data_IF_451406254109
#
_entry.id   IF_451406254109
#
_cell.length_a   1.000
_cell.length_b   1.000
_cell.length_c   1.000
_cell.angle_alpha   90.00
_cell.angle_beta   90.00
_cell.angle_gamma   90.00
#
_symmetry.space_group_name_H-M   'P 1'
#
loop_
_entity.id
_entity.type
_entity.pdbx_description
1 polymer ?
#
# COMPACT_ATOMS: atom_id res chain seq x y z
N UNK A 1 -15.71 55.73 9.85
CA UNK A 1 -16.45 54.67 10.40
C UNK A 1 -15.50 53.42 10.45
N UNK A 2 -14.61 53.21 11.40
CA UNK A 2 -13.72 52.04 11.26
C UNK A 2 -13.93 51.03 12.06
N UNK A 3 -14.25 50.04 11.01
CA UNK A 3 -14.59 48.35 11.70
C UNK A 3 -13.13 47.68 11.04
N UNK A 4 -11.93 47.17 11.69
CA UNK A 4 -12.55 46.03 13.12
C UNK A 4 -11.00 46.27 13.15
N UNK A 5 -10.96 46.63 15.02
CA UNK A 5 -9.40 46.33 15.67
C UNK A 5 -9.24 44.93 16.28
N UNK A 6 -10.61 44.26 16.05
CA UNK A 6 -10.92 42.94 17.02
C UNK A 6 -10.50 41.33 16.52
N UNK A 7 -9.87 41.23 15.14
CA UNK A 7 -9.79 40.53 14.15
C UNK A 7 -8.03 39.97 14.64
N UNK A 8 -7.29 40.91 14.66
CA UNK A 8 -5.72 40.62 14.86
C UNK A 8 -5.74 40.69 16.62
N UNK A 9 -6.23 40.76 17.24
CA UNK A 9 -6.15 40.14 18.56
C UNK A 9 -6.77 38.76 18.78
N UNK A 10 -7.16 38.12 18.39
CA UNK A 10 -7.74 36.89 18.23
C UNK A 10 -6.85 35.87 17.30
N UNK A 11 -6.57 36.44 16.62
CA UNK A 11 -5.34 35.74 15.64
C UNK A 11 -4.07 35.94 16.61
N UNK A 12 -3.54 36.65 17.21
CA UNK A 12 -2.69 36.83 17.67
C UNK A 12 -2.70 35.84 19.18
N UNK A 13 -3.45 35.96 19.73
CA UNK A 13 -4.10 34.71 21.23
C UNK A 13 -3.92 33.82 20.15
N UNK A 14 -4.61 33.28 19.14
CA UNK A 14 -4.55 32.12 18.69
C UNK A 14 -3.27 31.37 18.00
N UNK A 15 -2.15 32.24 17.54
CA UNK A 15 -0.64 31.73 17.40
C UNK A 15 0.07 31.86 18.75
N UNK A 16 -0.54 32.47 19.73
CA UNK A 16 0.26 31.63 21.22
C UNK A 16 -0.15 30.34 21.79
N UNK A 17 -0.82 30.35 21.67
CA UNK A 17 -1.66 28.72 22.89
C UNK A 17 -1.36 27.86 21.28
N UNK A 18 -0.90 27.85 20.15
CA UNK A 18 -0.79 26.93 19.31
C UNK A 18 0.83 26.54 19.42
N UNK A 19 1.77 27.87 19.94
CA UNK A 19 2.97 27.87 20.12
C UNK A 19 3.69 27.57 21.21
N UNK A 20 2.89 27.72 22.38
CA UNK A 20 2.97 26.88 23.35
C UNK A 20 2.56 25.26 23.76
N UNK A 21 1.34 24.92 23.03
CA UNK A 21 1.34 23.19 22.26
C UNK A 21 2.16 22.88 22.11
N UNK A 22 2.82 23.57 20.96
CA UNK A 22 3.76 23.29 19.79
C UNK A 22 4.68 22.63 20.77
N UNK A 23 5.39 23.87 21.98
CA UNK A 23 6.48 23.22 22.53
C UNK A 23 6.16 22.37 23.33
N UNK A 24 5.27 22.08 24.18
CA UNK A 24 4.92 21.32 25.38
C UNK A 24 4.66 19.75 24.56
N UNK A 25 4.64 19.87 22.80
CA UNK A 25 4.40 18.48 22.56
C UNK A 25 5.43 17.83 21.75
N UNK A 26 6.60 18.64 21.78
CA UNK A 26 7.85 18.84 21.05
C UNK A 26 7.64 18.93 19.65
N UNK A 27 6.57 20.01 19.44
CA UNK A 27 6.11 19.92 17.77
C UNK A 27 7.35 20.61 16.87
N UNK A 28 7.66 19.52 15.89
CA UNK A 28 8.99 20.46 15.11
C UNK A 28 8.17 21.69 14.25
N UNK A 29 9.24 22.72 14.36
CA UNK A 29 8.84 24.23 13.78
C UNK A 29 8.51 24.04 12.51
N UNK A 30 9.29 23.16 11.90
CA UNK A 30 8.68 23.15 9.98
C UNK A 30 7.94 22.57 9.69
N UNK A 31 6.86 22.21 10.66
CA UNK A 31 5.34 21.17 10.44
C UNK A 31 4.66 22.19 9.87
N UNK A 32 3.37 22.04 9.47
CA UNK A 32 2.19 22.94 9.41
C UNK A 32 1.58 22.12 10.21
N UNK A 33 0.15 23.36 10.83
CA UNK A 33 -0.41 23.24 12.27
C UNK A 33 -1.50 21.60 11.79
N UNK A 34 -2.04 21.75 11.05
CA UNK A 34 -2.69 20.40 10.07
C UNK A 34 -1.78 19.08 10.69
N UNK A 35 -0.18 18.96 11.06
CA UNK A 35 -0.23 18.08 10.97
C UNK A 35 0.15 17.95 12.89
N UNK A 36 -0.32 18.56 13.41
CA UNK A 36 -0.13 18.29 15.01
C UNK A 36 -1.33 17.48 15.30
N UNK A 37 -2.47 17.27 15.01
CA UNK A 37 -3.21 16.20 15.70
C UNK A 37 -2.68 14.39 14.66
N UNK A 38 -1.90 14.58 14.35
CA UNK A 38 -1.03 13.30 13.55
C UNK A 38 0.04 12.70 14.49
N UNK A 39 0.89 14.00 15.07
CA UNK A 39 1.87 14.19 15.87
C UNK A 39 1.04 13.70 17.12
N UNK A 40 0.09 13.88 17.71
CA UNK A 40 -0.45 13.63 19.24
C UNK A 40 -0.92 12.23 18.83
N UNK A 41 -1.45 12.28 17.69
CA UNK A 41 -1.79 10.21 17.82
C UNK A 41 -0.16 9.76 17.99
N UNK A 42 0.70 9.75 16.86
CA UNK A 42 1.70 9.33 17.31
C UNK A 42 2.72 9.40 18.55
N UNK A 43 2.69 9.79 19.43
CA UNK A 43 2.89 10.38 20.76
C UNK A 43 1.86 9.56 21.62
N UNK A 44 0.83 9.09 21.88
CA UNK A 44 0.20 8.45 22.20
C UNK A 44 0.00 7.35 21.79
N UNK A 45 0.38 6.96 20.83
CA UNK A 45 1.30 5.38 19.88
C UNK A 45 1.97 5.12 21.06
N UNK A 46 3.24 6.00 20.80
CA UNK A 46 4.29 5.59 21.51
C UNK A 46 3.96 5.36 23.57
N UNK A 47 3.44 6.21 24.13
CA UNK A 47 2.97 6.11 25.48
C UNK A 47 2.56 5.00 26.11
N UNK A 48 1.50 4.40 24.63
CA UNK A 48 0.92 3.18 25.16
C UNK A 48 1.80 1.82 25.26
N UNK A 49 3.06 1.66 24.09
CA UNK A 49 3.64 1.21 23.58
C UNK A 49 4.62 0.78 24.94
N UNK A 50 5.02 1.71 25.54
CA UNK A 50 5.79 2.25 26.35
C UNK A 50 5.15 1.53 27.87
N UNK A 51 4.22 1.92 28.04
CA UNK A 51 3.55 1.41 29.02
C UNK A 51 3.02 0.16 29.37
N UNK A 52 2.46 -0.73 27.91
CA UNK A 52 2.57 -1.84 28.18
C UNK A 52 3.82 -2.87 28.15
N UNK A 53 4.82 -2.38 27.56
CA UNK A 53 6.21 -2.57 28.01
C UNK A 53 6.55 -2.59 29.31
N UNK A 54 6.50 -1.40 29.85
CA UNK A 54 6.35 -1.37 31.27
C UNK A 54 5.74 -1.71 32.49
N UNK A 55 4.34 -2.65 31.95
CA UNK A 55 3.73 -3.40 32.55
C UNK A 55 3.91 -4.62 32.14
N UNK A 56 4.57 -5.11 31.26
CA UNK A 56 5.09 -6.69 30.88
C UNK A 56 6.81 -7.02 31.87
N UNK A 57 7.47 -5.87 32.13
CA UNK A 57 8.79 -5.52 32.64
C UNK A 57 8.23 -6.16 34.13
N UNK A 58 7.18 -5.33 34.57
CA UNK A 58 7.10 -5.27 35.98
C UNK A 58 6.38 -6.62 36.21
N UNK A 59 5.76 -7.84 35.58
CA UNK A 59 5.09 -8.30 35.43
C UNK A 59 6.27 -9.89 35.41
N UNK A 60 7.36 -9.69 34.71
CA UNK A 60 8.44 -10.88 34.99
C UNK A 60 9.75 -10.04 36.00
N UNK A 61 9.71 -9.26 36.35
CA UNK A 61 10.04 -8.35 37.79
C UNK A 61 9.64 -9.37 38.78
N UNK A 62 8.41 -9.13 38.55
CA UNK A 62 7.40 -9.73 40.10
C UNK A 62 7.85 -11.39 39.90
N UNK A 63 7.59 -11.76 38.86
CA UNK A 63 7.70 -13.32 38.72
C UNK A 63 9.17 -14.13 39.15
N UNK A 64 10.05 -13.16 38.39
CA UNK A 64 11.80 -13.37 38.76
C UNK A 64 12.12 -12.92 40.63
N UNK A 65 11.34 -12.29 40.77
CA UNK A 65 11.33 -12.26 42.88
C UNK A 65 10.94 -13.03 42.97
N UNK A 66 9.62 -13.77 42.80
CA UNK A 66 9.26 -15.01 43.24
C UNK A 66 9.96 -15.89 43.62
N UNK A 67 10.12 -16.57 42.15
CA UNK A 67 11.45 -17.61 41.28
C UNK A 67 12.80 -17.57 42.06
N UNK A 68 13.13 -16.40 42.94
CA UNK A 68 14.25 -16.12 43.45
C UNK A 68 14.17 -16.68 44.76
N UNK A 69 13.14 -16.60 45.57
CA UNK A 69 12.38 -17.02 46.74
C UNK A 69 12.00 -18.67 46.85
N UNK A 70 12.24 -19.26 45.57
CA UNK A 70 11.93 -20.81 45.95
C UNK A 70 13.31 -21.13 45.24
N UNK A 71 13.75 -22.42 46.47
CA UNK A 71 14.49 -23.46 45.98
C UNK A 71 14.52 -24.13 44.92
N UNK A 72 15.30 -23.81 43.85
CA UNK A 72 15.60 -24.74 42.53
C UNK A 72 15.09 -26.42 43.05
N UNK A 73 13.61 -26.63 42.72
CA UNK A 73 13.19 -27.88 42.16
C UNK A 73 13.27 -28.73 41.36
N UNK A 74 13.56 -29.73 40.85
CA UNK A 74 13.56 -30.74 39.54
C UNK A 74 12.32 -30.20 38.56
N UNK A 75 11.54 -30.66 39.27
CA UNK A 75 10.27 -30.45 39.36
C UNK A 75 9.35 -29.19 38.64
N UNK A 76 9.91 -28.05 39.35
CA UNK A 76 10.02 -26.51 39.14
C UNK A 76 10.36 -26.40 37.54
N UNK A 77 11.47 -26.64 36.96
CA UNK A 77 11.68 -26.52 36.30
C UNK A 77 11.56 -26.99 34.60
N UNK A 78 10.78 -29.00 34.95
CA UNK A 78 10.16 -29.63 34.30
C UNK A 78 8.28 -28.92 34.24
N UNK A 79 8.05 -27.92 35.06
CA UNK A 79 6.55 -27.12 34.86
C UNK A 79 6.53 -25.73 34.04
N UNK A 80 7.88 -25.23 33.90
CA UNK A 80 8.96 -23.98 33.88
C UNK A 80 8.33 -24.67 31.62
N UNK A 81 9.63 -25.41 31.51
CA UNK A 81 9.59 -25.96 29.96
C UNK A 81 8.12 -26.42 29.55
N UNK A 82 6.62 -27.10 30.41
CA UNK A 82 5.84 -27.53 29.92
C UNK A 82 4.87 -26.31 29.59
N UNK A 83 5.07 -25.37 30.93
CA UNK A 83 4.21 -23.61 30.30
C UNK A 83 4.61 -23.04 29.06
N UNK A 84 6.50 -23.11 29.09
CA UNK A 84 6.78 -22.40 27.83
C UNK A 84 6.32 -23.13 26.61
N UNK A 85 6.25 -24.59 26.35
CA UNK A 85 6.06 -25.17 25.13
C UNK A 85 4.28 -24.83 24.80
N UNK A 86 3.62 -24.67 26.00
CA UNK A 86 2.31 -24.66 26.04
C UNK A 86 2.39 -22.84 25.42
N UNK A 87 3.08 -22.08 26.03
CA UNK A 87 2.56 -20.67 25.81
C UNK A 87 2.94 -20.75 24.01
N UNK A 88 4.76 -21.20 23.82
CA UNK A 88 4.54 -21.11 22.24
C UNK A 88 3.83 -21.63 21.52
N UNK A 89 3.34 -23.15 21.91
CA UNK A 89 2.09 -23.29 21.09
C UNK A 89 1.36 -22.23 20.61
N UNK A 90 0.49 -21.64 22.11
CA UNK A 90 -0.41 -21.05 22.09
C UNK A 90 -0.36 -19.42 20.89
N UNK A 91 1.17 -19.38 21.05
CA UNK A 91 1.34 -17.70 20.28
C UNK A 91 1.35 -18.75 19.03
N UNK A 92 2.06 -19.71 18.74
CA UNK A 92 1.61 -20.24 17.24
C UNK A 92 0.69 -20.37 16.69
N UNK A 93 -0.34 -20.85 17.77
CA UNK A 93 -2.08 -21.22 16.78
C UNK A 93 -2.80 -19.95 17.15
N UNK A 94 -2.27 -18.50 18.03
CA UNK A 94 -2.79 -17.50 17.47
C UNK A 94 -2.34 -17.06 15.96
N UNK A 95 -0.90 -16.82 16.18
CA UNK A 95 -0.20 -15.82 14.84
C UNK A 95 0.12 -16.35 13.77
N UNK A 96 -0.17 -17.78 12.95
CA UNK A 96 0.00 -18.71 12.39
C UNK A 96 -1.20 -18.37 11.06
N UNK A 97 -2.76 -17.83 11.48
CA UNK A 97 -3.74 -17.92 10.93
C UNK A 97 -3.77 -16.23 10.46
N UNK A 98 -2.78 -15.34 11.38
CA UNK A 98 -2.78 -14.02 10.70
C UNK A 98 -1.93 -13.81 10.12
N UNK A 99 -0.43 -14.70 10.01
CA UNK A 99 0.17 -14.69 9.09
C UNK A 99 -0.03 -14.98 7.57
N UNK A 100 -0.51 -16.17 7.97
CA UNK A 100 -1.28 -16.53 6.31
C UNK A 100 -2.43 -16.20 5.61
N UNK A 101 -2.84 -15.39 6.63
CA UNK A 101 -4.22 -14.09 5.62
C UNK A 101 -2.84 -13.40 5.43
N UNK A 102 -2.46 -12.79 5.94
CA UNK A 102 -1.46 -11.68 5.52
C UNK A 102 -0.40 -11.97 4.39
N UNK A 103 -0.10 -12.41 4.52
CA UNK A 103 0.28 -13.55 3.01
C UNK A 103 -0.50 -13.49 2.04
N UNK A 104 -1.85 -14.18 2.23
CA UNK A 104 -2.65 -14.27 0.84
C UNK A 104 -2.94 -13.14 0.60
N UNK A 105 -3.39 -12.18 1.66
CA UNK A 105 -3.62 -10.54 0.85
C UNK A 105 -2.54 -10.16 0.26
N UNK A 106 -1.92 -10.40 0.65
CA UNK A 106 -0.02 -9.43 -0.10
C UNK A 106 -0.03 -9.81 -1.27
N UNK A 107 -0.04 -10.77 -1.34
CA UNK A 107 -0.02 -11.84 -2.32
C UNK A 107 -1.55 -11.38 -3.52
N UNK A 108 -2.64 -11.51 -3.14
CA UNK A 108 -3.74 -10.81 -4.24
C UNK A 108 -3.66 -9.38 -4.37
N UNK A 109 -2.86 -8.89 -3.28
CA UNK A 109 -2.85 -7.40 -4.26
C UNK A 109 -1.49 -7.10 -4.87
N UNK A 110 -0.58 -8.01 -4.78
CA UNK A 110 0.32 -7.79 -5.96
C UNK A 110 -0.06 -8.35 -7.50
N UNK A 111 -1.09 -9.48 -7.28
CA UNK A 111 -1.67 -9.39 -8.50
C UNK A 111 -2.57 -8.50 -9.58
N UNK A 112 -3.03 -8.01 -8.13
CA UNK A 112 -3.77 -6.64 -8.77
C UNK A 112 -3.07 -5.58 -9.26
N UNK A 113 -1.99 -5.23 -8.65
CA UNK A 113 -0.95 -3.75 -8.83
C UNK A 113 -0.29 -4.82 -10.30
N UNK A 114 -0.01 -5.52 -10.51
CA UNK A 114 0.02 -6.30 -11.55
C UNK A 114 -0.64 -6.26 -13.07
N UNK A 115 -1.85 -6.33 -12.42
CA UNK A 115 -2.36 -6.23 -13.43
C UNK A 115 -3.07 -4.54 -13.90
N UNK A 116 -3.45 -3.93 -13.00
CA UNK A 116 -3.05 -2.29 -13.07
C UNK A 116 -2.05 -2.21 -13.93
N UNK A 117 -0.87 -2.12 -13.43
CA UNK A 117 0.55 -1.96 -14.30
C UNK A 117 0.21 -2.06 -15.47
N UNK A 118 0.10 -3.80 -16.19
CA UNK A 118 -0.17 -3.98 -17.24
C UNK A 118 -1.44 -3.04 -17.97
N UNK A 119 -2.42 -2.56 -17.49
CA UNK A 119 -3.45 -1.61 -18.30
C UNK A 119 -3.04 -0.52 -18.27
N UNK A 120 -1.77 0.26 -17.25
CA UNK A 120 -1.36 1.14 -17.20
C UNK A 120 -0.45 1.63 -18.63
N UNK A 121 0.60 0.14 -18.78
CA UNK A 121 1.36 -0.02 -19.89
C UNK A 121 0.43 0.52 -21.39
N UNK A 122 -0.52 -0.42 -21.44
CA UNK A 122 -1.16 -0.80 -22.25
C UNK A 122 -1.93 0.79 -23.23
N UNK A 123 -2.42 1.31 -22.12
CA UNK A 123 -2.78 3.07 -21.87
C UNK A 123 -1.88 3.53 -22.41
N UNK A 124 -0.77 3.62 -21.77
CA UNK A 124 0.47 5.11 -22.39
C UNK A 124 0.76 4.14 -23.62
N UNK A 125 0.78 3.18 -24.18
CA UNK A 125 1.27 2.55 -25.18
C UNK A 125 0.51 2.88 -26.55
N UNK A 126 -0.74 3.09 -26.46
CA UNK A 126 -2.12 3.22 -27.32
C UNK A 126 -2.96 4.19 -26.48
N UNK A 127 -2.82 5.52 -26.13
CA UNK A 127 -3.92 6.04 -25.27
C UNK A 127 -4.89 6.65 -26.27
N UNK A 128 -4.71 6.42 -27.92
CA UNK A 128 -5.69 7.33 -28.80
C UNK A 128 -6.62 6.11 -28.83
N UNK A 129 -6.27 5.27 -28.61
CA UNK A 129 -7.13 3.81 -28.80
C UNK A 129 -8.49 3.96 -27.98
N UNK A 130 -8.17 4.48 -26.45
CA UNK A 130 -9.22 4.01 -25.78
C UNK A 130 -9.61 5.71 -25.22
N UNK A 131 -9.05 6.65 -25.83
CA UNK A 131 -9.64 8.04 -25.14
C UNK A 131 -10.74 8.59 -26.63
N UNK A 132 -10.48 8.21 -27.65
CA UNK A 132 -11.06 9.00 -29.15
C UNK A 132 -12.04 8.18 -30.01
N UNK A 133 -12.64 7.05 -29.20
CA UNK A 133 -13.75 6.51 -30.32
C UNK A 133 -14.68 7.44 -31.21
N UNK A 134 -14.70 8.69 -30.61
CA UNK A 134 -15.77 9.26 -31.39
C UNK A 134 -15.35 10.49 -32.31
N UNK A 135 -14.05 10.36 -31.97
CA UNK A 135 -13.25 11.89 -33.10
C UNK A 135 -13.07 10.62 -34.52
N UNK A 136 -13.84 11.91 -35.12
CA UNK A 136 -13.88 11.23 -36.73
C UNK A 136 -12.78 11.80 -37.81
N UNK A 137 -11.84 11.46 -38.16
CA UNK A 137 -10.56 12.22 -39.05
C UNK A 137 -10.64 11.81 -40.79
N UNK A 138 -11.36 13.04 -41.59
CA UNK A 138 -11.78 12.72 -42.38
C UNK A 138 -13.19 11.77 -42.64
N UNK A 139 -14.01 11.86 -41.75
CA UNK A 139 -15.28 11.38 -41.84
C UNK A 139 -14.87 10.02 -41.01
N UNK A 140 -14.13 9.25 -40.92
CA UNK A 140 -13.68 7.52 -40.50
C UNK A 140 -13.38 7.71 -38.87
N UNK A 141 -13.90 7.26 -37.96
CA UNK A 141 -13.31 6.65 -36.68
C UNK A 141 -12.05 5.88 -36.78
N UNK A 142 -11.42 5.39 -35.74
CA UNK A 142 -10.43 5.33 -35.65
C UNK A 142 -10.82 3.50 -35.95
N UNK A 143 -11.43 3.17 -35.57
CA UNK A 143 -11.53 1.53 -35.75
C UNK A 143 -12.20 1.31 -37.00
N UNK A 144 -13.20 2.38 -37.77
CA UNK A 144 -12.99 2.30 -38.64
C UNK A 144 -12.15 2.24 -40.13
N UNK A 145 -11.01 3.13 -40.03
CA UNK A 145 -9.89 3.26 -40.70
C UNK A 145 -9.16 2.17 -39.80
N UNK A 146 -8.74 1.57 -39.23
CA UNK A 146 -8.04 0.51 -39.08
C UNK A 146 -8.79 -0.83 -39.43
N UNK A 147 -10.12 -1.23 -39.72
CA UNK A 147 -10.86 -2.65 -40.35
C UNK A 147 -10.29 -2.14 -41.97
N UNK A 148 -10.67 -1.13 -42.82
CA UNK A 148 -10.27 -0.69 -44.03
C UNK A 148 -8.79 -0.91 -44.34
N UNK A 149 -7.84 -0.85 -43.48
CA UNK A 149 -6.49 -1.04 -43.84
C UNK A 149 -6.28 -2.64 -43.45
N UNK A 150 -6.53 -3.44 -42.53
CA UNK A 150 -6.27 -4.66 -42.21
C UNK A 150 -6.66 -5.20 -43.59
N UNK A 151 -8.46 -4.70 -44.15
CA UNK A 151 -9.08 -5.61 -45.32
C UNK A 151 -7.93 -5.17 -46.73
N UNK A 152 -6.98 -4.21 -46.82
CA UNK A 152 -6.60 -3.92 -47.71
C UNK A 152 -5.05 -4.45 -47.58
N UNK A 153 -4.77 -4.76 -46.41
CA UNK A 153 -3.84 -5.49 -46.67
C UNK A 153 -3.71 -7.16 -46.82
N UNK A 154 -4.97 -7.31 -46.41
CA UNK A 154 -5.03 -8.88 -46.31
C UNK A 154 -5.37 -8.99 -48.16
N UNK A 155 -6.15 -8.14 -48.73
CA UNK A 155 -6.15 -8.08 -50.00
C UNK A 155 -4.56 -8.45 -50.63
N UNK A 156 -3.50 -7.23 -50.45
CA UNK A 156 -2.08 -7.04 -50.88
C UNK A 156 -1.65 -8.37 -50.78
N UNK A 157 -1.45 -8.87 -49.51
CA UNK A 157 -1.22 -10.19 -49.24
C UNK A 157 -1.64 -11.43 -50.08
N UNK A 158 -3.08 -12.00 -50.33
CA UNK A 158 -3.29 -12.56 -51.28
C UNK A 158 -2.72 -12.65 -52.56
N UNK A 159 -3.13 -11.21 -52.76
CA UNK A 159 -2.73 -10.63 -54.47
C UNK A 159 -0.64 -10.94 -54.93
N UNK A 160 -0.35 -11.01 -53.45
CA UNK A 160 1.61 -11.30 -53.69
C UNK A 160 1.29 -12.92 -53.50
N UNK A 161 0.91 -13.61 -52.94
CA UNK A 161 0.93 -15.01 -53.04
C UNK A 161 0.53 -15.60 -54.12
N UNK A 162 -0.87 -15.19 -54.80
CA UNK A 162 -1.55 -15.53 -56.06
C UNK A 162 -0.26 -15.35 -57.12
N UNK A 163 0.20 -13.97 -57.02
CA UNK A 163 1.75 -13.92 -58.37
C UNK A 163 2.64 -15.54 -57.76
N UNK A 164 2.67 -15.55 -56.22
CA UNK A 164 3.89 -16.09 -56.07
C UNK A 164 3.69 -17.94 -57.00
N UNK A 165 2.13 -18.32 -56.64
CA UNK A 165 1.79 -19.36 -56.89
C UNK A 165 2.12 -19.16 -58.32
N UNK A 166 1.72 -18.77 -59.36
CA UNK A 166 1.63 -18.59 -61.04
C UNK A 166 3.01 -18.39 -61.54
N UNK A 167 4.19 -17.87 -61.02
CA UNK A 167 5.47 -17.87 -61.11
C UNK A 167 6.14 -19.06 -61.10
N UNK A 168 5.37 -20.13 -59.90
CA UNK A 168 5.99 -21.60 -59.71
C UNK A 168 5.31 -22.22 -60.63
N UNK A 169 4.10 -22.07 -61.05
CA UNK A 169 3.51 -22.96 -62.40
C UNK A 169 4.57 -22.63 -63.63
N UNK A 170 5.09 -21.74 -63.91
CA UNK A 170 5.36 -21.04 -65.18
C UNK A 170 7.05 -22.11 -65.06
N UNK A 171 7.38 -21.82 -64.11
CA UNK A 171 8.94 -22.69 -63.96
C UNK A 171 9.02 -23.90 -64.28
N UNK A 172 7.88 -24.63 -63.98
CA UNK A 172 7.32 -26.04 -64.27
C UNK A 172 7.12 -26.50 -65.41
N UNK A 173 7.12 -25.38 -66.31
CA UNK A 173 6.49 -25.66 -67.79
C UNK A 173 7.63 -25.84 -68.47
#
# INVERSE_FOLDING_TARGET
>A
MSISPNIHALAHEKLQTYSDVGKALEFPAHKAAECLPLHILSLHKSLRQLHTAQKQREVTAAAVRRAAGTTDDIDSLIGLKQTGEQHDKAQRDQLSPLLREGISLTHKHRVEVDTLRKAVTTWWDQPAQWTTPWVKNNGLTFDQWMQRWRTAMTQVHNKLMARRGEQQQQLQQ
#
